data_IF_630552658530
#
_entry.id   IF_630552658530
#
_cell.length_a   1.000
_cell.length_b   1.000
_cell.length_c   1.000
_cell.angle_alpha   90.00
_cell.angle_beta   90.00
_cell.angle_gamma   90.00
#
_symmetry.space_group_name_H-M   'P 1'
#
loop_
_entity.id
_entity.type
_entity.pdbx_description
1 polymer ?
#
# COMPACT_ATOMS: atom_id res chain seq x y z
N UNK A 1 23.07 59.47 -38.74
CA UNK A 1 22.69 59.10 -37.27
C UNK A 1 22.14 57.59 -37.67
N UNK A 2 22.63 56.38 -37.19
CA UNK A 2 22.54 55.49 -37.02
C UNK A 2 21.50 54.56 -35.72
N UNK A 3 20.44 54.61 -36.06
CA UNK A 3 19.26 53.93 -35.07
C UNK A 3 19.79 52.81 -34.90
N UNK A 4 20.41 51.89 -33.53
CA UNK A 4 20.48 50.52 -33.10
C UNK A 4 18.81 49.99 -32.11
N UNK A 5 18.46 49.70 -33.08
CA UNK A 5 16.94 48.69 -32.13
C UNK A 5 17.70 47.58 -31.59
N UNK A 6 17.10 47.55 -30.30
CA UNK A 6 17.86 46.50 -29.47
C UNK A 6 16.73 45.31 -29.12
N UNK A 7 16.78 44.47 -30.12
CA UNK A 7 15.75 43.77 -29.38
C UNK A 7 15.48 42.25 -28.68
N UNK A 8 15.16 43.30 -27.13
CA UNK A 8 15.31 41.92 -26.36
C UNK A 8 14.38 40.68 -26.43
N UNK A 9 15.03 39.46 -26.53
CA UNK A 9 14.51 38.65 -26.76
C UNK A 9 14.56 38.06 -24.76
N UNK A 10 12.90 37.92 -24.76
CA UNK A 10 12.37 37.03 -23.50
C UNK A 10 12.54 35.74 -23.74
N UNK A 11 13.64 34.99 -23.30
CA UNK A 11 13.83 33.42 -23.02
C UNK A 11 12.71 33.47 -22.00
N UNK A 12 11.37 32.14 -22.41
CA UNK A 12 11.00 31.63 -21.70
C UNK A 12 10.97 30.64 -21.13
N UNK A 13 12.04 30.58 -20.35
CA UNK A 13 12.36 29.05 -19.29
C UNK A 13 10.94 28.15 -19.10
N UNK A 14 10.72 27.46 -20.11
CA UNK A 14 9.76 26.06 -20.00
C UNK A 14 10.53 25.33 -18.65
N UNK A 15 9.77 25.56 -17.35
CA UNK A 15 10.14 25.07 -15.88
C UNK A 15 9.45 23.32 -16.25
N UNK A 16 9.80 22.46 -17.17
CA UNK A 16 9.48 20.84 -17.06
C UNK A 16 10.06 20.30 -15.81
N UNK A 17 8.80 20.39 -14.78
CA UNK A 17 9.16 19.98 -13.89
C UNK A 17 8.87 18.63 -13.84
N UNK A 18 10.02 18.05 -14.02
CA UNK A 18 9.85 16.21 -13.68
C UNK A 18 8.59 15.70 -12.48
N UNK A 19 8.01 15.26 -13.07
CA UNK A 19 7.09 14.32 -11.91
C UNK A 19 8.36 13.53 -10.88
N UNK A 20 8.31 13.73 -9.29
CA UNK A 20 9.06 13.27 -8.92
C UNK A 20 8.64 11.89 -8.18
N UNK A 21 8.87 10.79 -8.20
CA UNK A 21 8.04 9.51 -7.38
C UNK A 21 7.82 10.09 -5.38
N UNK A 22 7.01 9.82 -5.52
CA UNK A 22 6.80 10.03 -4.14
C UNK A 22 6.15 9.10 -3.36
N UNK A 23 6.20 9.11 -1.44
CA UNK A 23 5.47 8.67 -0.89
C UNK A 23 4.49 8.91 0.12
N UNK A 24 3.74 9.91 -0.17
CA UNK A 24 2.95 11.19 0.86
C UNK A 24 2.24 10.39 1.95
N UNK A 25 2.09 9.08 2.30
CA UNK A 25 1.39 8.42 3.29
C UNK A 25 2.56 7.64 4.04
N UNK A 26 2.66 6.50 3.09
CA UNK A 26 3.41 5.46 3.43
C UNK A 26 4.81 5.66 3.15
N UNK A 27 6.06 6.50 3.71
CA UNK A 27 7.04 6.70 3.55
C UNK A 27 7.70 5.30 3.09
N UNK A 28 8.55 5.64 2.14
CA UNK A 28 9.57 4.71 1.49
C UNK A 28 9.16 3.30 0.94
N UNK A 29 7.40 3.51 0.53
CA UNK A 29 6.87 2.38 -0.44
C UNK A 29 5.47 2.68 -0.99
N UNK A 30 5.22 2.05 -2.01
CA UNK A 30 4.12 2.35 -3.12
C UNK A 30 3.86 3.92 -3.57
N UNK A 31 5.60 4.08 -4.17
CA UNK A 31 5.64 5.28 -4.68
C UNK A 31 4.69 5.56 -6.02
N UNK A 32 4.06 6.78 -6.29
CA UNK A 32 3.37 7.20 -6.82
C UNK A 32 4.54 8.47 -7.93
N UNK A 33 3.75 8.72 -8.98
CA UNK A 33 4.06 9.99 -9.67
C UNK A 33 2.51 10.75 -9.74
N UNK A 34 2.22 11.86 -9.06
CA UNK A 34 0.90 12.35 -9.01
C UNK A 34 1.02 13.22 -9.90
N UNK A 35 -0.07 13.27 -10.99
CA UNK A 35 -0.13 14.36 -12.02
C UNK A 35 -1.79 15.11 -11.50
N UNK A 36 -1.76 16.30 -11.72
CA UNK A 36 -3.36 17.47 -11.26
C UNK A 36 -4.17 17.09 -12.87
N UNK A 37 -2.73 16.64 -13.98
CA UNK A 37 -3.58 17.07 -15.66
C UNK A 37 -4.00 15.72 -16.06
N UNK A 38 -4.36 14.51 -15.42
CA UNK A 38 -5.26 13.43 -15.30
C UNK A 38 -6.68 13.34 -15.63
N UNK A 39 -7.08 12.65 -16.55
CA UNK A 39 -8.78 12.84 -16.85
C UNK A 39 -9.35 13.02 -15.81
N UNK A 40 -9.36 11.64 -14.67
CA UNK A 40 -9.55 10.95 -13.78
C UNK A 40 -8.84 10.83 -12.45
N UNK A 41 -9.64 11.85 -11.48
CA UNK A 41 -8.50 11.88 -9.90
C UNK A 41 -9.12 10.76 -8.94
N UNK A 42 -8.73 10.72 -8.31
CA UNK A 42 -9.85 10.31 -6.85
C UNK A 42 -10.36 11.47 -6.02
N UNK A 43 -11.47 11.53 -5.85
CA UNK A 43 -12.66 11.70 -5.35
C UNK A 43 -12.06 12.06 -3.83
N UNK A 44 -12.09 13.51 -3.78
CA UNK A 44 -12.06 13.69 -2.37
C UNK A 44 -13.20 13.70 -1.02
N UNK A 45 -14.35 13.51 -1.66
CA UNK A 45 -15.72 13.71 -1.20
C UNK A 45 -16.06 11.62 -0.82
N UNK A 46 -15.61 11.57 -1.69
CA UNK A 46 -15.89 9.81 -1.30
C UNK A 46 -15.58 9.12 -0.43
N UNK A 47 -16.28 8.10 0.02
CA UNK A 47 -15.85 7.12 0.88
C UNK A 47 -14.98 5.80 0.09
N UNK A 48 -13.82 5.78 0.59
CA UNK A 48 -12.85 4.55 0.21
C UNK A 48 -12.75 3.41 0.88
N UNK A 49 -13.52 2.57 0.74
CA UNK A 49 -13.40 1.34 1.14
C UNK A 49 -12.86 0.01 0.38
N UNK A 50 -11.90 0.03 1.25
CA UNK A 50 -11.12 -1.09 -0.36
C UNK A 50 -10.51 -2.27 0.24
N UNK A 51 -10.60 -3.70 -0.32
CA UNK A 51 -10.12 -4.48 0.16
C UNK A 51 -9.24 -5.40 -0.60
N UNK A 52 -8.25 -5.73 0.10
CA UNK A 52 -6.88 -6.34 -0.88
C UNK A 52 -7.46 -8.31 -0.44
N UNK A 53 -6.54 -9.12 -1.44
CA UNK A 53 -6.28 -10.45 -1.64
C UNK A 53 -5.10 -10.45 -1.90
N UNK A 54 -4.33 -10.83 -0.57
CA UNK A 54 -3.22 -10.88 -0.98
C UNK A 54 -2.91 -12.74 -0.95
N UNK A 55 -2.41 -13.17 -1.90
CA UNK A 55 -2.56 -14.68 -1.74
C UNK A 55 -0.64 -15.21 -2.73
N UNK A 56 -0.32 -13.92 -3.13
CA UNK A 56 1.10 -14.32 -3.80
C UNK A 56 2.04 -14.00 -2.84
N UNK A 57 3.20 -15.27 -2.64
CA UNK A 57 4.23 -14.63 -2.46
C UNK A 57 5.49 -13.67 -3.37
N UNK A 58 4.76 -12.85 -4.37
CA UNK A 58 5.65 -12.29 -5.16
C UNK A 58 6.37 -10.99 -4.69
N UNK A 59 7.41 -10.28 -4.73
CA UNK A 59 7.85 -9.35 -4.04
C UNK A 59 8.21 -7.81 -5.09
N UNK A 60 7.93 -6.79 -4.89
CA UNK A 60 8.36 -5.38 -5.46
C UNK A 60 9.22 -5.08 -4.56
N UNK A 61 10.45 -4.51 -4.68
CA UNK A 61 10.88 -3.47 -4.04
C UNK A 61 11.46 -4.24 -2.86
N UNK A 62 11.11 -5.72 -2.50
CA UNK A 62 12.30 -6.27 -1.34
C UNK A 62 11.05 -6.59 -0.71
N UNK A 63 9.61 -6.34 -0.60
CA UNK A 63 8.89 -6.57 -0.13
C UNK A 63 7.06 -7.80 -0.72
N UNK A 64 6.65 -8.19 -0.12
CA UNK A 64 5.43 -8.43 -0.47
C UNK A 64 4.88 -7.66 -1.95
N UNK A 65 4.34 -7.46 -2.79
CA UNK A 65 3.60 -7.17 -3.68
C UNK A 65 2.30 -6.73 -3.61
N UNK A 66 1.48 -7.28 -2.77
CA UNK A 66 0.07 -7.11 -2.34
C UNK A 66 0.33 -6.10 -0.96
N UNK A 67 1.07 -6.16 -0.13
CA UNK A 67 1.50 -4.94 0.89
C UNK A 67 1.76 -3.94 0.00
N UNK A 68 2.77 -3.67 -1.09
CA UNK A 68 3.64 -2.43 -1.56
C UNK A 68 2.13 -2.01 -2.21
N UNK A 69 1.24 -3.00 -3.15
CA UNK A 69 -0.43 -2.34 -3.92
C UNK A 69 -1.23 -1.09 -2.68
N UNK A 70 -0.91 -1.68 -1.74
CA UNK A 70 -2.14 -1.17 -0.49
C UNK A 70 -1.12 0.12 -0.27
N UNK A 71 0.10 0.11 -0.32
CA UNK A 71 0.85 1.38 0.51
C UNK A 71 0.59 2.20 -1.03
N UNK A 72 0.67 1.63 -2.05
CA UNK A 72 1.06 2.24 -3.26
C UNK A 72 -0.40 3.03 -3.16
N UNK A 73 -2.23 2.78 -3.22
CA UNK A 73 -3.46 3.10 -3.12
C UNK A 73 -3.50 4.62 -2.08
N UNK A 74 -2.98 4.19 -1.01
CA UNK A 74 -2.65 5.13 0.58
C UNK A 74 -2.07 6.33 -0.20
N UNK A 75 -1.36 6.26 -0.63
CA UNK A 75 0.24 7.43 -1.56
C UNK A 75 -1.27 8.03 -2.56
N UNK A 76 -2.27 7.42 -3.92
CA UNK A 76 -2.51 7.96 -4.63
C UNK A 76 -3.46 8.77 -3.72
N UNK A 77 -4.45 7.93 -2.93
CA UNK A 77 -5.66 9.04 -2.04
C UNK A 77 -4.86 10.23 -1.35
N UNK A 78 -3.68 9.75 -0.79
CA UNK A 78 -3.00 11.18 0.26
C UNK A 78 -2.79 12.65 -0.80
N UNK A 79 -2.24 11.85 -1.84
CA UNK A 79 -1.66 12.78 -2.67
C UNK A 79 -3.21 13.93 -3.66
N UNK A 80 -4.14 12.76 -3.87
CA UNK A 80 -5.70 13.65 -4.16
C UNK A 80 -6.18 14.27 -2.91
N UNK A 81 -5.43 14.40 -1.83
CA UNK A 81 -6.14 15.11 -0.80
C UNK A 81 -7.40 14.25 0.36
N UNK A 82 -7.41 13.20 -0.28
CA UNK A 82 -8.53 12.32 0.53
C UNK A 82 -8.35 12.54 1.91
N UNK A 83 -8.94 12.74 2.83
CA UNK A 83 -9.06 12.60 4.36
C UNK A 83 -8.94 11.43 4.72
N UNK A 84 -7.91 11.09 5.68
CA UNK A 84 -7.44 9.77 6.12
C UNK A 84 -8.83 9.37 6.75
N UNK A 85 -10.06 9.97 7.28
CA UNK A 85 -11.10 9.34 7.94
C UNK A 85 -12.17 8.96 6.93
N UNK A 86 -11.90 9.10 5.37
CA UNK A 86 -12.78 8.24 4.76
C UNK A 86 -11.67 7.49 3.44
N UNK A 87 -11.15 6.72 4.51
CA UNK A 87 -10.26 5.82 3.71
C UNK A 87 -10.42 4.49 4.95
N UNK A 88 -10.80 3.57 4.21
CA UNK A 88 -10.95 2.31 5.27
C UNK A 88 -10.48 1.18 4.12
N UNK A 89 -8.82 0.95 4.69
CA UNK A 89 -8.60 -0.75 3.61
C UNK A 89 -8.27 -1.79 4.78
N UNK A 90 -8.50 -3.03 4.16
CA UNK A 90 -8.41 -4.50 4.80
C UNK A 90 -7.82 -5.29 3.84
N UNK A 91 -6.91 -6.15 4.41
CA UNK A 91 -6.38 -6.76 3.44
C UNK A 91 -6.86 -8.64 4.39
N UNK A 92 -6.59 -9.85 3.36
CA UNK A 92 -7.58 -11.02 3.36
C UNK A 92 -5.98 -11.67 3.14
N UNK A 93 -5.11 -11.89 3.90
CA UNK A 93 -3.79 -12.78 3.76
C UNK A 93 -3.96 -14.18 3.40
N UNK A 94 -3.52 -15.34 2.68
CA UNK A 94 -3.41 -16.46 3.03
C UNK A 94 -2.58 -17.18 1.70
N UNK A 95 -2.28 -18.87 1.42
CA UNK A 95 -1.78 -19.29 0.23
C UNK A 95 -0.16 -19.24 0.57
N UNK A 96 0.41 -18.66 -0.23
CA UNK A 96 1.87 -18.43 -0.44
C UNK A 96 2.22 -17.17 0.39
N UNK A 97 1.66 -16.10 0.17
CA UNK A 97 1.75 -14.65 1.07
C UNK A 97 1.23 -14.86 2.64
N UNK A 98 0.99 -16.33 3.04
CA UNK A 98 0.83 -16.27 4.45
C UNK A 98 2.08 -16.07 5.46
N UNK A 99 3.54 -16.72 4.71
CA UNK A 99 5.01 -16.22 5.06
C UNK A 99 5.20 -14.76 5.68
N UNK A 100 4.35 -14.08 5.05
CA UNK A 100 4.36 -12.53 5.70
C UNK A 100 4.29 -11.98 6.78
N UNK A 101 3.25 -12.69 7.60
CA UNK A 101 2.57 -12.55 8.96
C UNK A 101 3.74 -13.02 9.98
N UNK A 102 4.89 -13.69 9.91
CA UNK A 102 5.46 -13.76 10.11
C UNK A 102 6.12 -12.99 11.44
N UNK A 103 6.54 -13.10 13.27
CA UNK A 103 7.53 -11.78 13.75
C UNK A 103 8.84 -12.03 12.75
N UNK A 104 9.89 -11.24 13.41
CA UNK A 104 11.06 -10.78 12.76
C UNK A 104 12.10 -12.33 13.48
N UNK A 105 11.61 -12.97 14.70
CA UNK A 105 12.27 -13.64 15.11
C UNK A 105 11.79 -15.34 14.24
N UNK A 106 10.55 -15.69 14.68
CA UNK A 106 9.99 -16.71 13.57
C UNK A 106 10.20 -16.97 12.22
N UNK A 107 10.47 -15.36 11.60
CA UNK A 107 11.01 -15.24 10.09
C UNK A 107 12.68 -15.42 9.72
N UNK A 108 13.42 -15.08 10.80
CA UNK A 108 14.82 -15.14 11.05
C UNK A 108 15.12 -16.93 11.23
N UNK A 109 14.55 -17.74 11.95
CA UNK A 109 14.29 -19.09 12.56
C UNK A 109 14.24 -19.70 11.03
N UNK A 110 13.18 -19.32 10.25
CA UNK A 110 12.53 -20.02 9.22
C UNK A 110 13.51 -20.17 8.25
N UNK A 111 14.18 -18.89 8.01
CA UNK A 111 14.33 -17.83 6.39
C UNK A 111 16.07 -17.64 6.50
N UNK A 112 16.28 -17.80 7.82
CA UNK A 112 18.07 -16.82 8.15
C UNK A 112 18.06 -15.35 7.81
N UNK A 113 17.05 -14.80 7.89
CA UNK A 113 17.02 -13.27 7.71
C UNK A 113 15.59 -12.98 8.47
N UNK A 114 15.55 -11.32 9.37
CA UNK A 114 14.67 -10.80 9.36
C UNK A 114 13.53 -10.62 8.72
N UNK A 115 12.11 -11.18 8.64
CA UNK A 115 10.92 -10.80 7.36
C UNK A 115 11.12 -9.12 6.95
N UNK A 116 11.44 -9.01 5.69
CA UNK A 116 11.55 -7.79 5.07
C UNK A 116 10.07 -7.28 5.07
N UNK A 117 8.74 -8.17 5.41
CA UNK A 117 7.83 -6.88 5.62
C UNK A 117 7.48 -6.57 6.82
N UNK A 118 8.08 -6.49 7.56
CA UNK A 118 8.02 -6.10 9.35
C UNK A 118 7.77 -4.75 9.69
N UNK A 119 8.33 -3.61 8.35
CA UNK A 119 8.16 -2.70 8.52
C UNK A 119 6.88 -1.86 7.68
N UNK A 120 6.88 -2.12 6.60
CA UNK A 120 5.45 -1.80 6.14
C UNK A 120 4.23 -2.65 6.62
N UNK A 121 4.41 -3.81 7.58
CA UNK A 121 3.17 -4.23 7.70
C UNK A 121 2.82 -3.01 9.03
N UNK A 122 3.96 -2.69 9.82
CA UNK A 122 3.63 -1.93 11.01
C UNK A 122 3.15 -0.49 10.34
N UNK A 123 3.37 -0.05 9.61
CA UNK A 123 3.64 1.87 8.64
C UNK A 123 1.77 1.79 8.31
N UNK A 124 1.37 0.15 7.74
CA UNK A 124 -0.09 0.23 7.16
C UNK A 124 -0.71 -0.37 8.25
N UNK A 125 -0.53 -0.84 9.65
CA UNK A 125 -1.24 -1.06 10.57
C UNK A 125 -1.61 0.27 11.21
N UNK A 126 -0.41 1.56 11.61
CA UNK A 126 -0.32 3.12 12.37
C UNK A 126 -1.27 3.77 11.22
N UNK A 127 -1.56 3.79 9.88
CA UNK A 127 -2.31 4.02 9.00
C UNK A 127 -3.88 3.19 8.80
N UNK A 128 -4.09 2.99 9.91
CA UNK A 128 -5.52 2.40 9.87
C UNK A 128 -5.87 1.24 8.98
N UNK A 129 -4.86 0.33 8.18
CA UNK A 129 -5.01 -0.60 7.79
C UNK A 129 -5.63 -2.09 8.59
N UNK A 130 -6.50 -2.46 8.19
CA UNK A 130 -6.81 -3.69 8.77
C UNK A 130 -6.18 -5.32 8.33
N UNK A 131 -5.20 -5.74 8.61
CA UNK A 131 -4.26 -7.37 8.26
C UNK A 131 -4.91 -8.09 8.69
N UNK A 132 -5.71 -8.98 8.18
CA UNK A 132 -6.07 -10.51 8.50
C UNK A 132 -5.54 -11.15 7.76
N UNK A 133 -5.51 -12.48 8.16
CA UNK A 133 -4.87 -13.79 7.95
C UNK A 133 -5.56 -14.88 8.15
N UNK A 134 -5.96 -15.55 7.03
CA UNK A 134 -6.96 -16.79 7.26
C UNK A 134 -5.82 -17.64 7.88
N UNK A 135 -6.84 -18.59 9.52
CA UNK A 135 -6.64 -19.30 10.25
C UNK A 135 -6.01 -20.66 9.67
N UNK A 136 -6.72 -21.21 8.69
CA UNK A 136 -7.08 -22.18 7.60
C UNK A 136 -5.35 -22.32 6.91
N UNK A 137 -5.11 -21.04 6.41
CA UNK A 137 -3.65 -21.35 6.44
C UNK A 137 -2.81 -21.52 7.55
N UNK A 138 -2.40 -20.68 8.47
CA UNK A 138 -1.59 -20.59 9.80
C UNK A 138 -2.01 -22.33 9.64
N UNK A 139 -2.93 -22.73 10.04
CA UNK A 139 -3.28 -24.11 10.66
C UNK A 139 -2.29 -25.21 9.82
N UNK A 140 -2.39 -24.89 8.27
CA UNK A 140 -2.01 -26.05 7.57
C UNK A 140 -0.31 -25.63 7.27
N UNK A 141 0.00 -24.61 7.50
CA UNK A 141 1.30 -23.72 7.45
C UNK A 141 2.23 -24.32 9.29
N UNK A 142 1.17 -24.68 9.74
CA UNK A 142 1.74 -24.96 11.45
C UNK A 142 2.35 -23.92 11.92
N UNK A 143 1.67 -22.86 11.91
CA UNK A 143 2.14 -21.58 11.87
C UNK A 143 1.92 -21.52 13.90
N UNK A 144 3.11 -20.97 14.76
CA UNK A 144 2.07 -20.55 16.48
C UNK A 144 1.64 -19.35 16.15
N UNK A 145 0.81 -19.18 17.08
CA UNK A 145 0.15 -17.75 17.86
C UNK A 145 1.08 -16.72 18.06
N UNK A 146 2.22 -17.53 18.78
CA UNK A 146 3.50 -16.04 18.90
C UNK A 146 4.35 -16.35 18.22
N UNK A 147 4.16 -17.01 16.90
CA UNK A 147 4.99 -16.28 15.68
C UNK A 147 4.56 -15.19 14.34
N UNK A 148 3.20 -14.82 14.86
CA UNK A 148 2.64 -13.84 13.94
C UNK A 148 2.40 -12.54 14.80
N UNK A 149 3.30 -11.48 13.58
CA UNK A 149 3.13 -10.59 14.31
C UNK A 149 1.61 -9.68 14.75
N UNK A 150 2.05 -8.64 15.97
CA UNK A 150 1.22 -8.63 16.95
C UNK A 150 0.00 -7.45 15.87
N UNK A 151 0.39 -6.69 14.70
CA UNK A 151 -0.64 -6.11 13.81
C UNK A 151 -1.10 -7.19 12.76
N UNK A 152 -1.37 -8.50 12.72
CA UNK A 152 -2.22 -9.18 12.07
C UNK A 152 -3.32 -10.27 13.09
N UNK A 153 -4.50 -9.79 12.63
CA UNK A 153 -5.07 -10.44 13.15
C UNK A 153 -5.75 -11.57 12.53
N UNK A 154 -6.04 -12.82 12.98
CA UNK A 154 -6.20 -14.46 12.80
C UNK A 154 -7.66 -14.14 12.33
N UNK A 155 -8.41 -14.38 10.86
CA UNK A 155 -9.52 -14.64 10.70
C UNK A 155 -10.51 -15.99 10.22
N UNK A 156 -11.32 -16.16 10.74
CA UNK A 156 -11.89 -17.68 10.39
C UNK A 156 -10.93 -18.47 9.26
N UNK A 157 -11.19 -17.46 7.74
CA UNK A 157 -10.91 -17.78 6.74
C UNK A 157 -10.85 -16.57 5.59
N UNK A 158 -9.72 -16.53 4.81
CA UNK A 158 -9.88 -15.66 3.84
C UNK A 158 -10.53 -15.33 2.77
N UNK A 159 -11.92 -15.93 2.76
CA UNK A 159 -12.85 -16.44 2.29
C UNK A 159 -13.93 -15.61 2.57
N UNK A 160 -13.80 -15.70 4.03
CA UNK A 160 -15.23 -15.22 5.15
C UNK A 160 -14.65 -13.58 5.18
N UNK A 161 -13.25 -13.31 4.92
CA UNK A 161 -13.06 -12.32 5.24
C UNK A 161 -13.71 -10.82 3.71
N UNK A 162 -13.32 -12.08 2.89
CA UNK A 162 -13.60 -11.44 1.50
C UNK A 162 -15.05 -10.75 1.15
N UNK A 163 -15.85 -12.11 1.98
CA UNK A 163 -17.31 -12.24 1.63
C UNK A 163 -18.13 -10.86 2.30
N UNK A 164 -17.24 -10.54 3.62
CA UNK A 164 -18.14 -10.16 4.89
C UNK A 164 -17.48 -8.44 4.23
N UNK A 165 -16.69 -8.19 3.87
CA UNK A 165 -15.77 -6.88 3.68
C UNK A 165 -16.89 -6.22 2.42
N UNK A 166 -17.19 -7.49 1.09
CA UNK A 166 -17.50 -6.89 0.25
C UNK A 166 -19.25 -6.97 0.27
N UNK A 167 -20.02 -7.49 0.99
CA UNK A 167 -21.33 -7.26 1.53
C UNK A 167 -21.49 -5.87 2.16
N UNK A 168 -20.34 -5.71 2.90
CA UNK A 168 -19.85 -4.10 3.93
C UNK A 168 -19.69 -2.99 3.08
N UNK A 169 -19.84 -3.40 1.56
CA UNK A 169 -19.66 -2.02 0.57
C UNK A 169 -18.23 -1.76 0.01
N UNK A 170 -17.20 -2.93 0.79
CA UNK A 170 -16.02 -2.67 0.10
C UNK A 170 -15.44 -3.29 -1.32
N UNK A 171 -14.87 -2.29 -2.15
CA UNK A 171 -14.21 -2.63 -3.15
C UNK A 171 -13.29 -3.34 -3.29
N UNK A 172 -13.28 -4.42 -4.00
CA UNK A 172 -11.99 -5.86 -3.75
C UNK A 172 -11.17 -4.82 -5.04
N UNK A 173 -9.69 -4.64 -4.50
CA UNK A 173 -8.49 -4.40 -5.42
C UNK A 173 -7.95 -5.47 -6.35
#
# INVERSE_FOLDING_TARGET
MKKYILSLTIIYSLNLSAQQWITPVIDGYGEIKYSQQVAVQPEADLDYKLIYKITSSEERNGVIRGLNSIAHSLNMLGAAKVRATKIQVVSSISGPATSLILTDEAYQKKYGKKNPNTALINLLAENGVKLYVCSQAVAYKKIKASDINPNITSALSGASVMANYQLKGYVRM
#
